data_IF_742533824852
#
_entry.id   IF_742533824852
#
_cell.length_a   1.000
_cell.length_b   1.000
_cell.length_c   1.000
_cell.angle_alpha   90.00
_cell.angle_beta   90.00
_cell.angle_gamma   90.00
#
_symmetry.space_group_name_H-M   'P 1'
#
loop_
_entity.id
_entity.type
_entity.pdbx_description
1 polymer ?
#
# COMPACT_ATOMS: atom_id res chain seq x y z
N UNK A 1 65.79 72.95 -39.82
CA UNK A 1 65.07 74.44 -38.93
C UNK A 1 63.64 74.29 -38.45
N UNK A 2 63.25 74.43 -36.89
CA UNK A 2 62.24 75.17 -36.32
C UNK A 2 60.98 74.73 -37.13
N UNK A 3 60.46 74.19 -36.00
CA UNK A 3 59.33 74.34 -34.94
C UNK A 3 57.90 75.24 -35.33
N UNK A 4 56.65 74.50 -35.71
CA UNK A 4 55.91 74.91 -34.28
C UNK A 4 54.24 73.76 -34.99
N UNK A 5 53.30 73.14 -33.42
CA UNK A 5 53.09 73.08 -32.65
C UNK A 5 52.07 72.46 -32.73
N UNK A 6 51.72 71.09 -31.16
CA UNK A 6 50.76 71.72 -30.46
C UNK A 6 49.28 71.01 -30.40
N UNK A 7 48.98 69.79 -29.97
CA UNK A 7 47.92 69.67 -29.26
C UNK A 7 48.10 68.33 -28.41
N UNK A 8 47.26 69.43 -26.64
CA UNK A 8 47.41 68.66 -25.72
C UNK A 8 46.14 67.82 -25.34
N UNK A 9 46.29 66.38 -24.46
CA UNK A 9 45.39 65.81 -23.83
C UNK A 9 45.15 64.52 -23.96
N UNK A 10 45.04 63.70 -23.32
CA UNK A 10 45.37 63.29 -21.63
C UNK A 10 44.91 62.03 -21.29
N UNK A 11 46.63 61.31 -20.55
CA UNK A 11 46.31 60.33 -20.08
C UNK A 11 45.61 59.79 -18.91
N UNK A 12 44.87 58.97 -18.88
CA UNK A 12 44.00 58.74 -17.47
C UNK A 12 43.96 56.99 -17.45
N UNK A 13 44.95 56.66 -16.49
CA UNK A 13 45.13 55.30 -16.11
C UNK A 13 43.72 55.17 -15.41
N UNK A 14 43.03 53.31 -16.09
CA UNK A 14 41.92 52.62 -15.31
C UNK A 14 42.92 52.00 -14.89
N UNK A 15 42.73 51.79 -13.47
CA UNK A 15 43.67 50.34 -12.78
C UNK A 15 41.88 49.39 -12.63
N UNK A 16 41.97 47.94 -12.29
CA UNK A 16 41.20 47.15 -12.26
C UNK A 16 40.60 47.10 -10.95
N UNK A 17 39.48 46.82 -10.54
CA UNK A 17 38.72 47.02 -9.26
C UNK A 17 39.00 45.61 -8.97
N UNK A 18 39.45 45.27 -7.81
CA UNK A 18 38.94 44.18 -6.70
C UNK A 18 37.49 44.09 -6.26
N UNK A 19 37.20 42.74 -5.86
CA UNK A 19 36.10 42.63 -5.02
C UNK A 19 34.55 42.57 -5.91
N UNK A 20 33.57 41.65 -5.71
CA UNK A 20 33.47 41.16 -4.42
C UNK A 20 33.38 39.60 -4.87
N UNK A 21 34.15 38.49 -4.39
CA UNK A 21 33.41 37.26 -4.51
C UNK A 21 33.94 36.79 -2.80
N UNK A 22 32.66 37.21 -2.06
CA UNK A 22 32.91 37.02 -0.54
C UNK A 22 31.82 36.60 -0.13
N UNK A 23 30.53 36.11 -0.53
CA UNK A 23 29.05 36.01 -0.59
C UNK A 23 28.96 34.44 -0.49
N UNK A 24 29.83 33.24 -0.81
CA UNK A 24 29.75 31.93 -0.72
C UNK A 24 30.38 30.88 0.30
N UNK A 25 31.43 31.64 1.01
CA UNK A 25 31.49 30.60 2.49
C UNK A 25 30.35 31.04 4.00
N UNK A 26 29.88 32.20 3.85
CA UNK A 26 28.61 31.89 4.86
C UNK A 26 27.71 31.35 4.55
N UNK A 27 27.24 30.58 3.40
CA UNK A 27 26.03 29.60 2.96
C UNK A 27 26.70 28.34 3.55
N UNK A 28 28.04 27.96 3.46
CA UNK A 28 28.63 26.66 3.44
C UNK A 28 28.37 26.59 4.81
N UNK A 29 28.54 27.41 5.97
CA UNK A 29 28.71 27.27 7.32
C UNK A 29 27.36 26.95 7.88
N UNK A 30 26.72 28.11 7.28
CA UNK A 30 25.01 28.32 7.46
C UNK A 30 24.57 26.31 7.45
N UNK A 31 24.66 26.20 6.16
CA UNK A 31 24.24 24.73 5.62
C UNK A 31 25.00 23.63 6.53
N UNK A 32 26.16 23.64 6.98
CA UNK A 32 26.43 22.52 8.67
C UNK A 32 26.25 23.13 9.40
N UNK A 33 25.68 24.08 10.25
CA UNK A 33 24.58 24.41 11.07
C UNK A 33 23.18 24.04 10.96
N UNK A 34 23.09 23.71 9.80
CA UNK A 34 21.17 23.66 9.44
C UNK A 34 21.30 22.47 9.32
N UNK A 35 22.29 21.42 8.82
CA UNK A 35 22.10 19.50 8.70
C UNK A 35 23.02 19.18 10.30
N UNK A 36 23.46 19.96 11.17
CA UNK A 36 23.55 19.64 12.62
C UNK A 36 22.62 19.72 13.21
N UNK A 37 21.39 20.56 13.13
CA UNK A 37 19.91 21.20 13.79
C UNK A 37 19.56 19.59 13.01
N UNK A 38 19.46 19.49 12.06
CA UNK A 38 18.30 18.46 11.42
C UNK A 38 18.75 16.87 11.91
N UNK A 39 19.85 16.75 12.55
CA UNK A 39 20.61 15.71 12.35
C UNK A 39 20.17 15.19 14.21
N UNK A 40 20.66 16.19 15.16
CA UNK A 40 19.95 16.63 16.38
C UNK A 40 18.19 16.49 16.43
N UNK A 41 17.40 16.68 15.20
CA UNK A 41 16.04 16.45 15.81
C UNK A 41 15.61 15.60 15.26
N UNK A 42 16.43 14.52 14.32
CA UNK A 42 16.81 13.13 13.77
C UNK A 42 16.39 12.55 14.73
N UNK A 43 18.10 12.23 15.45
CA UNK A 43 18.39 11.66 16.65
C UNK A 43 16.99 12.18 17.96
N UNK A 44 16.75 13.25 18.33
CA UNK A 44 14.85 13.68 19.15
C UNK A 44 13.68 12.46 18.64
N UNK A 45 13.55 12.80 17.35
CA UNK A 45 12.06 12.31 16.79
C UNK A 45 12.88 10.36 16.71
N UNK A 46 14.27 10.24 16.80
CA UNK A 46 14.60 8.72 16.38
C UNK A 46 14.34 8.18 18.21
N UNK A 47 14.69 8.97 19.10
CA UNK A 47 14.65 8.88 20.30
C UNK A 47 12.56 8.64 21.25
N UNK A 48 11.94 9.81 20.54
CA UNK A 48 10.54 9.74 20.79
C UNK A 48 9.79 8.53 19.85
N UNK A 49 10.18 7.70 18.64
CA UNK A 49 9.82 6.68 18.13
C UNK A 49 10.36 6.16 18.91
N UNK A 50 11.58 6.08 19.54
CA UNK A 50 11.91 4.60 20.22
C UNK A 50 11.37 4.14 21.59
N UNK A 51 11.07 5.41 22.02
CA UNK A 51 10.54 5.70 23.56
C UNK A 51 9.41 5.00 23.05
N UNK A 52 8.41 5.02 21.66
CA UNK A 52 7.18 4.89 21.26
C UNK A 52 7.14 3.28 21.10
N UNK A 53 8.24 2.86 20.85
CA UNK A 53 8.49 1.55 20.20
C UNK A 53 9.33 0.27 21.38
N UNK A 54 9.52 0.74 22.59
CA UNK A 54 10.42 -0.43 23.40
C UNK A 54 9.67 -0.71 24.76
N UNK A 55 8.87 -1.54 24.74
CA UNK A 55 8.26 -2.44 26.16
C UNK A 55 9.41 -2.98 26.71
N UNK A 56 9.80 -1.95 27.59
CA UNK A 56 10.87 -2.74 28.72
C UNK A 56 10.25 -3.66 29.69
N UNK A 57 10.51 -5.11 28.41
CA UNK A 57 9.56 -6.73 28.72
C UNK A 57 10.64 -7.20 29.77
N UNK A 58 11.06 -6.24 30.68
CA UNK A 58 11.28 -7.70 31.80
C UNK A 58 10.56 -8.62 32.17
N UNK A 59 10.31 -9.95 31.18
CA UNK A 59 9.54 -11.07 31.17
C UNK A 59 10.16 -11.79 32.57
N UNK A 60 9.42 -11.20 33.73
CA UNK A 60 8.91 -12.05 35.03
C UNK A 60 7.22 -12.00 35.10
N UNK A 61 6.55 -12.91 34.18
CA UNK A 61 5.12 -13.23 34.77
C UNK A 61 4.32 -12.42 34.04
N UNK A 62 3.59 -12.25 32.86
CA UNK A 62 3.09 -11.73 32.25
C UNK A 62 1.86 -12.89 32.23
N UNK A 63 0.69 -12.65 33.20
CA UNK A 63 -0.36 -13.83 32.72
C UNK A 63 -1.41 -13.38 31.77
N UNK A 64 -1.80 -14.02 31.51
CA UNK A 64 -3.16 -14.13 30.52
C UNK A 64 -3.81 -13.20 31.00
N UNK A 65 -4.57 -12.81 32.00
CA UNK A 65 -4.61 -11.33 32.65
C UNK A 65 -4.25 -10.22 32.33
N UNK A 66 -2.85 -9.92 32.62
CA UNK A 66 -2.40 -8.85 31.88
C UNK A 66 -2.60 -8.80 30.67
N UNK A 67 -2.46 -9.80 29.48
CA UNK A 67 -2.43 -9.61 28.09
C UNK A 67 -4.38 -9.39 27.88
N UNK A 68 -4.96 -9.34 28.10
CA UNK A 68 -6.46 -9.41 28.76
C UNK A 68 -6.63 -7.97 28.60
N UNK A 69 -6.38 -7.16 29.85
CA UNK A 69 -6.11 -5.84 30.23
C UNK A 69 -5.42 -5.08 29.77
N UNK A 70 -4.59 -5.53 28.68
CA UNK A 70 -3.80 -4.45 27.65
C UNK A 70 -4.66 -4.63 26.60
N UNK A 71 -5.35 -5.39 26.21
CA UNK A 71 -6.14 -5.67 25.01
C UNK A 71 -7.28 -5.13 25.39
N UNK A 72 -7.93 -4.72 26.22
CA UNK A 72 -8.76 -4.05 26.82
C UNK A 72 -8.84 -2.71 26.39
N UNK A 73 -7.54 -2.18 26.98
CA UNK A 73 -6.75 -0.75 27.44
C UNK A 73 -6.95 0.28 25.93
N UNK A 74 -6.38 -1.27 24.85
CA UNK A 74 -6.20 -0.57 23.55
C UNK A 74 -7.54 -0.37 22.74
N UNK A 75 -8.60 -1.39 23.50
CA UNK A 75 -9.85 -1.29 22.37
C UNK A 75 -10.32 -0.03 22.87
N UNK A 76 -10.40 0.56 24.30
CA UNK A 76 -10.87 1.64 25.08
C UNK A 76 -10.23 2.72 23.97
N UNK A 77 -9.15 2.75 23.99
CA UNK A 77 -7.76 3.91 22.76
C UNK A 77 -8.12 3.99 21.96
N UNK A 78 -8.73 2.42 21.11
CA UNK A 78 -9.04 2.82 19.57
C UNK A 78 -10.57 3.34 19.77
N UNK A 79 -11.28 3.23 20.43
CA UNK A 79 -13.05 3.66 20.56
C UNK A 79 -13.23 5.45 20.66
N UNK A 80 -11.99 5.68 21.59
CA UNK A 80 -11.63 7.28 21.88
C UNK A 80 -11.33 7.36 20.62
N UNK A 81 -10.25 7.10 20.05
CA UNK A 81 -9.82 7.70 18.64
C UNK A 81 -10.52 7.56 17.53
N UNK A 82 -11.43 6.71 17.52
CA UNK A 82 -12.60 6.47 16.34
C UNK A 82 -13.72 8.04 16.74
N UNK A 83 -14.31 7.80 17.81
CA UNK A 83 -15.21 8.97 18.24
C UNK A 83 -14.30 10.67 17.61
N UNK A 84 -12.82 10.86 18.22
CA UNK A 84 -11.95 11.78 17.69
C UNK A 84 -12.27 12.12 16.12
N UNK A 85 -11.70 11.10 15.53
CA UNK A 85 -12.33 11.27 14.06
C UNK A 85 -13.41 11.32 13.52
N UNK A 86 -14.50 10.31 13.91
CA UNK A 86 -15.49 10.99 13.52
C UNK A 86 -16.02 12.67 14.14
N UNK A 87 -15.77 13.19 14.88
CA UNK A 87 -16.28 13.80 15.13
C UNK A 87 -15.16 15.40 14.21
N UNK A 88 -13.88 14.81 14.03
CA UNK A 88 -12.86 16.14 13.20
C UNK A 88 -13.65 15.57 11.89
N UNK A 89 -14.39 14.49 11.53
CA UNK A 89 -14.97 14.49 9.99
C UNK A 89 -16.54 15.34 9.94
N UNK A 90 -17.16 15.78 10.53
CA UNK A 90 -17.89 16.24 10.99
C UNK A 90 -17.74 17.69 10.97
N UNK A 91 -16.83 18.13 11.46
CA UNK A 91 -16.38 19.28 11.36
C UNK A 91 -15.66 19.93 10.45
N UNK A 92 -15.22 18.85 9.57
CA UNK A 92 -14.53 19.01 8.24
C UNK A 92 -15.64 19.28 6.87
N UNK A 93 -16.69 18.60 7.11
CA UNK A 93 -17.58 18.43 6.01
C UNK A 93 -18.59 19.53 6.16
N UNK A 94 -18.55 19.93 7.53
CA UNK A 94 -19.51 21.09 8.37
C UNK A 94 -18.73 22.65 7.57
N UNK A 95 -17.87 22.79 7.76
CA UNK A 95 -16.51 23.95 7.07
C UNK A 95 -16.87 23.81 5.91
N UNK A 96 -16.31 23.02 5.42
CA UNK A 96 -16.13 22.56 3.77
C UNK A 96 -17.84 22.77 2.92
N UNK A 97 -19.06 22.65 3.92
CA UNK A 97 -20.28 23.01 3.18
C UNK A 97 -20.09 24.38 3.10
N UNK A 98 -19.84 25.14 4.30
CA UNK A 98 -20.30 26.58 4.59
C UNK A 98 -19.45 26.68 3.20
N UNK A 99 -18.08 26.92 3.42
CA UNK A 99 -17.16 27.54 2.49
C UNK A 99 -17.55 27.25 1.16
N UNK A 100 -18.31 26.21 0.38
CA UNK A 100 -18.64 25.95 -0.63
C UNK A 100 -19.96 27.11 -1.52
N UNK A 101 -20.95 27.30 -0.36
CA UNK A 101 -22.08 27.88 -0.12
C UNK A 101 -21.35 29.27 -0.42
N UNK A 102 -20.27 29.94 0.30
CA UNK A 102 -20.00 31.45 0.46
C UNK A 102 -19.00 31.36 -1.19
N UNK A 103 -18.56 30.64 -1.56
CA UNK A 103 -18.22 30.50 -3.31
C UNK A 103 -19.10 30.20 -4.02
N UNK A 104 -19.86 29.36 -4.08
CA UNK A 104 -21.60 29.50 -4.71
C UNK A 104 -22.04 31.25 -4.65
N UNK A 105 -22.09 31.63 -3.71
CA UNK A 105 -22.92 32.92 -3.71
C UNK A 105 -22.48 34.39 -4.32
N UNK A 106 -20.82 33.76 -4.14
CA UNK A 106 -19.53 35.25 -4.71
C UNK A 106 -19.85 34.74 -6.58
N UNK A 107 -19.88 33.47 -7.06
CA UNK A 107 -19.67 33.37 -8.24
C UNK A 107 -21.22 33.75 -8.32
N UNK A 108 -22.30 33.81 -8.03
CA UNK A 108 -23.90 33.93 -8.89
C UNK A 108 -23.48 35.61 -8.83
N UNK A 109 -23.03 36.28 -7.95
CA UNK A 109 -22.66 38.04 -7.59
C UNK A 109 -21.66 38.22 -8.70
N UNK A 110 -20.79 37.51 -9.19
CA UNK A 110 -19.55 37.52 -10.53
C UNK A 110 -20.42 37.49 -11.35
N UNK A 111 -20.87 36.88 -11.87
CA UNK A 111 -21.24 35.93 -13.17
C UNK A 111 -22.87 36.71 -13.31
N UNK A 112 -23.32 37.24 -12.64
CA UNK A 112 -24.68 38.25 -12.63
C UNK A 112 -25.75 37.52 -12.81
N UNK A 113 -25.98 36.25 -12.08
CA UNK A 113 -26.84 34.94 -12.06
C UNK A 113 -27.98 35.83 -11.29
N UNK A 114 -29.02 34.90 -10.69
CA UNK A 114 -30.31 34.98 -10.19
C UNK A 114 -29.86 34.29 -8.58
N UNK A 115 -29.94 34.94 -7.51
CA UNK A 115 -29.49 34.00 -6.11
C UNK A 115 -30.79 33.63 -5.92
N UNK A 116 -31.65 33.71 -6.15
CA UNK A 116 -32.59 32.68 -5.85
C UNK A 116 -32.95 30.94 -6.33
N UNK A 117 -31.94 31.21 -7.57
CA UNK A 117 -31.98 29.74 -7.46
C UNK A 117 -31.38 28.50 -7.49
N UNK A 118 -29.94 29.36 -6.24
CA UNK A 118 -28.97 28.62 -5.49
C UNK A 118 -30.05 27.91 -4.59
N UNK A 119 -29.70 26.23 -4.80
CA UNK A 119 -30.61 25.23 -3.66
C UNK A 119 -29.68 25.46 -2.57
N UNK A 120 -30.13 24.20 -1.43
CA UNK A 120 -29.32 23.96 -0.13
C UNK A 120 -27.84 23.21 -1.20
N UNK A 121 -26.24 24.03 -0.71
CA UNK A 121 -25.71 23.11 -1.29
C UNK A 121 -25.43 21.85 -0.65
N UNK A 122 -25.43 21.11 -1.10
CA UNK A 122 -25.45 19.42 -0.75
C UNK A 122 -24.22 19.50 0.21
N UNK A 123 -24.36 18.53 1.04
CA UNK A 123 -22.82 18.30 2.34
C UNK A 123 -21.89 17.75 1.28
N UNK A 124 -20.70 17.92 1.71
CA UNK A 124 -19.26 17.09 1.28
C UNK A 124 -19.71 15.86 1.81
N UNK A 125 -20.59 15.38 2.27
CA UNK A 125 -20.75 13.76 2.57
C UNK A 125 -22.18 13.15 2.37
N UNK A 126 -22.37 13.53 1.65
CA UNK A 126 -23.87 12.82 0.96
C UNK A 126 -25.26 13.30 2.10
N UNK A 127 -26.50 13.30 2.05
CA UNK A 127 -27.83 13.57 2.71
C UNK A 127 -27.25 12.90 4.31
N UNK A 128 -26.91 13.23 5.45
CA UNK A 128 -26.82 12.97 6.66
C UNK A 128 -28.32 12.07 6.89
N UNK A 129 -28.65 11.02 6.12
CA UNK A 129 -29.96 10.14 7.24
C UNK A 129 -29.05 9.91 8.18
N UNK A 130 -29.52 10.05 9.12
CA UNK A 130 -29.31 10.07 10.54
C UNK A 130 -29.29 8.39 10.82
N UNK A 131 -28.55 7.73 10.52
CA UNK A 131 -28.06 6.68 11.45
C UNK A 131 -28.22 6.06 12.49
N UNK A 132 -30.03 6.36 13.06
CA UNK A 132 -30.22 5.45 14.11
C UNK A 132 -29.38 4.34 14.25
N UNK A 133 -28.88 4.11 15.55
CA UNK A 133 -28.33 2.61 15.62
C UNK A 133 -29.61 1.52 15.81
N UNK A 134 -29.61 0.98 14.58
CA UNK A 134 -31.18 -0.21 14.87
C UNK A 134 -29.85 -1.21 15.20
N UNK A 135 -30.48 -1.53 16.47
CA UNK A 135 -30.31 -2.76 17.06
C UNK A 135 -30.02 -4.06 16.26
N UNK A 136 -28.97 -4.47 16.31
CA UNK A 136 -28.40 -5.37 15.61
C UNK A 136 -29.51 -6.99 16.04
N UNK A 137 -30.73 -6.64 14.88
CA UNK A 137 -31.57 -8.58 15.65
C UNK A 137 -30.75 -9.17 14.04
N UNK A 138 -30.39 -10.31 14.59
CA UNK A 138 -29.74 -11.16 13.33
C UNK A 138 -31.10 -11.28 12.64
N UNK A 139 -30.64 -11.33 11.83
CA UNK A 139 -31.26 -11.85 10.19
C UNK A 139 -31.57 -13.15 10.27
N UNK A 140 -32.96 -13.72 10.07
CA UNK A 140 -33.27 -15.22 9.60
C UNK A 140 -32.06 -15.80 8.88
N UNK A 141 -31.94 -16.80 8.84
CA UNK A 141 -30.71 -17.74 7.89
C UNK A 141 -31.55 -18.01 7.14
N UNK A 142 -31.02 -16.93 5.59
CA UNK A 142 -31.81 -17.51 4.95
C UNK A 142 -30.88 -17.87 3.82
N UNK A 143 -31.04 -19.20 3.30
CA UNK A 143 -29.91 -20.13 2.21
C UNK A 143 -29.95 -19.10 1.21
N UNK A 144 -28.53 -17.95 0.81
CA UNK A 144 -28.37 -17.44 -0.09
C UNK A 144 -26.83 -17.23 -0.40
N UNK A 145 -26.49 -17.57 -1.30
CA UNK A 145 -25.44 -17.80 -2.06
C UNK A 145 -24.47 -16.53 -2.21
N UNK A 146 -23.44 -16.04 -0.57
CA UNK A 146 -23.02 -14.68 -0.45
C UNK A 146 -21.69 -14.50 -1.69
N UNK A 147 -22.28 -13.92 -2.59
CA UNK A 147 -21.50 -13.42 -3.62
C UNK A 147 -21.00 -12.00 -3.28
N UNK A 148 -19.66 -12.38 -2.29
CA UNK A 148 -19.24 -11.08 -1.75
C UNK A 148 -18.79 -9.80 -3.03
N UNK A 149 -19.50 -8.99 -3.08
CA UNK A 149 -19.41 -7.77 -4.15
C UNK A 149 -17.85 -7.13 -4.05
N UNK A 150 -17.34 -7.43 -4.51
CA UNK A 150 -15.20 -6.73 -4.30
C UNK A 150 -15.64 -5.38 -4.35
N UNK A 151 -14.91 -4.85 -3.62
CA UNK A 151 -14.88 -3.01 -3.59
C UNK A 151 -14.25 -2.91 -4.95
N UNK A 152 -14.48 -1.58 -5.34
CA UNK A 152 -14.02 -1.44 -6.62
C UNK A 152 -12.59 -0.85 -6.66
N UNK A 153 -12.14 -0.50 -5.86
CA UNK A 153 -10.53 -0.66 -5.87
C UNK A 153 -9.83 -1.57 -5.59
N UNK A 154 -10.63 -2.80 -4.86
CA UNK A 154 -9.58 -4.22 -4.59
C UNK A 154 -10.11 -4.90 -6.20
N UNK A 155 -10.95 -4.84 -7.17
CA UNK A 155 -11.54 -5.27 -8.44
C UNK A 155 -10.29 -4.92 -9.10
N UNK A 156 -9.89 -2.99 -9.29
CA UNK A 156 -8.83 -2.64 -9.80
C UNK A 156 -7.48 -2.56 -9.61
N UNK A 157 -6.98 -3.22 -8.70
CA UNK A 157 -5.91 -3.54 -7.97
C UNK A 157 -5.66 -4.84 -8.37
N UNK A 158 -6.51 -6.39 -8.53
CA UNK A 158 -6.34 -7.47 -9.32
C UNK A 158 -6.17 -7.37 -10.45
N UNK A 159 -6.47 -6.29 -10.95
CA UNK A 159 -6.46 -6.19 -12.71
C UNK A 159 -5.66 -5.67 -13.06
N UNK A 160 -5.24 -4.42 -12.18
CA UNK A 160 -3.87 -4.07 -12.74
C UNK A 160 -2.65 -4.99 -12.69
N UNK A 161 -2.54 -5.46 -11.19
CA UNK A 161 -1.95 -6.68 -11.61
C UNK A 161 -1.55 -7.54 -12.00
N UNK A 162 -2.98 -8.35 -12.50
CA UNK A 162 -3.30 -9.59 -14.08
C UNK A 162 -2.90 -8.90 -15.17
N UNK A 163 -2.97 -7.59 -15.47
CA UNK A 163 -2.64 -7.01 -16.88
C UNK A 163 -0.96 -7.33 -16.48
N UNK A 164 -0.46 -6.76 -15.65
CA UNK A 164 1.16 -6.72 -15.91
C UNK A 164 1.54 -8.17 -15.81
N UNK A 165 0.95 -8.91 -15.27
CA UNK A 165 1.34 -10.26 -15.57
C UNK A 165 1.35 -11.23 -16.76
N UNK A 166 0.20 -10.72 -17.63
CA UNK A 166 -0.26 -10.76 -18.90
C UNK A 166 1.01 -10.33 -19.90
N UNK A 167 1.21 -9.16 -19.24
CA UNK A 167 2.19 -8.18 -20.22
C UNK A 167 3.83 -8.75 -20.13
N UNK A 168 4.14 -9.92 -19.20
CA UNK A 168 5.43 -10.55 -18.92
C UNK A 168 5.97 -9.79 -17.95
N UNK A 169 5.53 -8.38 -17.80
CA UNK A 169 6.33 -7.62 -16.32
C UNK A 169 6.12 -8.81 -14.82
N UNK A 170 6.74 -9.79 -14.92
CA UNK A 170 6.76 -10.72 -13.81
C UNK A 170 7.11 -10.12 -12.69
N UNK A 171 8.48 -8.99 -12.49
CA UNK A 171 8.50 -8.38 -11.05
C UNK A 171 7.74 -7.08 -10.93
N UNK A 172 6.71 -6.97 -11.85
CA UNK A 172 5.99 -5.98 -11.26
C UNK A 172 4.85 -6.06 -10.87
N UNK A 173 4.14 -8.04 -11.45
CA UNK A 173 2.99 -8.13 -11.25
C UNK A 173 3.31 -9.25 -9.64
N UNK A 174 4.78 -9.57 -9.69
CA UNK A 174 5.08 -10.03 -8.16
C UNK A 174 5.04 -9.27 -7.06
N UNK A 175 4.88 -7.70 -7.11
CA UNK A 175 5.04 -6.77 -6.48
C UNK A 175 3.24 -6.23 -6.07
N UNK A 176 2.60 -6.23 -7.16
CA UNK A 176 1.40 -5.50 -7.19
C UNK A 176 0.55 -7.11 -6.22
N UNK A 177 0.77 -8.20 -6.72
CA UNK A 177 -0.17 -9.27 -6.06
C UNK A 177 0.26 -9.45 -4.59
N UNK A 178 1.19 -9.16 -4.18
CA UNK A 178 2.14 -9.36 -3.12
C UNK A 178 1.47 -8.11 -2.10
N UNK A 179 1.47 -6.78 -2.61
CA UNK A 179 0.58 -5.74 -2.19
C UNK A 179 -1.27 -5.63 -2.27
N UNK A 180 -1.37 -6.74 -2.86
CA UNK A 180 -2.86 -6.72 -2.92
C UNK A 180 -3.19 -7.65 -1.71
N UNK A 181 -2.32 -8.57 -1.49
CA UNK A 181 -2.77 -9.67 -0.37
C UNK A 181 -2.77 -9.07 1.26
N UNK A 182 -1.89 -7.33 1.02
CA UNK A 182 -1.62 -6.86 2.30
C UNK A 182 -2.33 -5.80 2.40
N UNK A 183 -2.96 -4.95 1.10
CA UNK A 183 -4.33 -4.36 1.03
C UNK A 183 -5.37 -4.98 1.64
N UNK A 184 -5.79 -5.89 1.07
CA UNK A 184 -6.83 -6.42 1.12
C UNK A 184 -7.16 -8.32 2.04
N UNK A 185 -6.65 -7.89 3.42
CA UNK A 185 -6.71 -9.33 3.67
C UNK A 185 -7.96 -9.97 4.38
N UNK A 186 -8.05 -11.12 3.81
CA UNK A 186 -9.03 -11.55 3.26
C UNK A 186 -10.23 -11.33 2.52
N UNK A 187 -9.55 -10.96 1.64
CA UNK A 187 -10.20 -10.81 0.10
C UNK A 187 -10.50 -12.27 -0.04
N UNK A 188 -11.81 -12.35 -0.96
CA UNK A 188 -12.02 -13.74 -1.51
C UNK A 188 -11.02 -14.45 -2.96
N UNK A 189 -10.14 -13.07 -3.34
CA UNK A 189 -9.91 -12.86 -4.87
C UNK A 189 -8.01 -13.45 -4.00
N UNK A 190 -7.89 -13.84 -2.34
CA UNK A 190 -6.54 -13.88 -1.86
C UNK A 190 -5.54 -15.05 -2.48
N UNK A 191 -6.41 -16.26 -2.64
CA UNK A 191 -5.77 -17.55 -2.76
C UNK A 191 -5.87 -17.73 -4.68
N UNK A 192 -6.58 -17.01 -5.10
CA UNK A 192 -5.99 -16.19 -6.79
C UNK A 192 -4.60 -15.57 -6.94
N UNK A 193 -4.98 -14.71 -5.95
CA UNK A 193 -3.74 -13.34 -6.08
C UNK A 193 -2.56 -14.22 -5.77
N UNK A 194 -2.37 -15.21 -4.67
CA UNK A 194 -0.79 -15.52 -4.47
C UNK A 194 -0.53 -16.79 -5.47
N UNK A 195 -1.63 -17.33 -6.25
CA UNK A 195 -2.01 -18.28 -7.34
C UNK A 195 -0.43 -16.88 -8.45
N UNK A 196 -1.31 -16.42 -8.49
CA UNK A 196 -1.02 -15.62 -10.14
C UNK A 196 0.65 -15.11 -9.48
N UNK A 197 0.77 -14.24 -8.60
CA UNK A 197 2.30 -14.08 -7.70
C UNK A 197 3.22 -15.83 -7.47
N UNK A 198 2.67 -16.71 -7.53
CA UNK A 198 3.26 -17.64 -8.17
C UNK A 198 3.99 -17.70 -9.51
N UNK A 199 3.10 -17.43 -9.89
CA UNK A 199 3.88 -17.59 -11.65
C UNK A 199 4.11 -16.74 -11.60
N UNK A 200 4.02 -15.39 -11.33
CA UNK A 200 5.01 -14.07 -11.40
C UNK A 200 6.44 -14.48 -11.22
N UNK A 201 6.49 -14.79 -9.94
CA UNK A 201 7.40 -15.46 -9.41
C UNK A 201 8.69 -16.42 -10.19
N UNK A 202 7.81 -17.71 -10.99
CA UNK A 202 8.07 -18.43 -11.51
C UNK A 202 8.85 -18.11 -13.12
N UNK A 203 8.19 -16.76 -13.61
CA UNK A 203 8.37 -16.40 -14.83
C UNK A 203 9.91 -14.87 -14.38
N UNK A 204 10.16 -14.37 -13.79
CA UNK A 204 11.75 -14.15 -12.67
C UNK A 204 12.63 -15.41 -12.47
N UNK A 205 11.90 -16.99 -12.75
CA UNK A 205 13.06 -17.27 -11.89
C UNK A 205 12.99 -18.09 -10.73
N UNK A 206 12.32 -17.04 -9.74
CA UNK A 206 12.55 -17.34 -8.35
C UNK A 206 11.60 -18.22 -8.01
N UNK A 207 12.05 -19.46 -8.39
CA UNK A 207 10.81 -20.36 -7.90
C UNK A 207 10.57 -20.67 -6.57
N UNK A 208 11.93 -20.61 -5.55
CA UNK A 208 11.97 -20.95 -4.16
C UNK A 208 10.90 -20.15 -3.75
N UNK A 209 10.94 -18.35 -3.98
CA UNK A 209 9.46 -17.90 -3.76
C UNK A 209 8.76 -18.22 -4.35
N UNK A 210 8.38 -18.46 -5.60
CA UNK A 210 7.49 -19.03 -6.64
C UNK A 210 6.29 -20.47 -5.61
N UNK A 211 7.36 -21.37 -4.85
CA UNK A 211 6.48 -22.50 -4.35
C UNK A 211 6.36 -21.78 -2.97
N UNK A 212 6.77 -20.85 -2.42
CA UNK A 212 5.67 -20.13 -1.04
C UNK A 212 4.58 -19.30 -1.33
N UNK A 213 4.74 -18.79 -2.52
CA UNK A 213 2.91 -18.40 -3.38
C UNK A 213 2.12 -19.21 -3.24
N UNK A 214 2.97 -20.34 -4.31
CA UNK A 214 1.62 -21.92 -4.53
C UNK A 214 1.17 -22.48 -3.17
N UNK A 215 1.91 -22.33 -2.15
CA UNK A 215 1.60 -23.08 -0.89
C UNK A 215 0.59 -21.41 -0.08
N UNK A 216 1.10 -20.74 -0.51
CA UNK A 216 -0.06 -19.40 0.34
C UNK A 216 -1.12 -19.44 -0.18
N UNK A 217 -1.14 -19.60 -1.49
CA UNK A 217 -2.43 -19.62 -2.45
C UNK A 217 -3.09 -20.71 -2.03
N UNK A 218 -2.70 -22.08 -1.94
CA UNK A 218 -3.47 -23.18 -1.55
C UNK A 218 -4.25 -23.40 0.24
N UNK A 219 -3.12 -22.56 0.71
CA UNK A 219 -3.15 -22.31 2.14
C UNK A 219 -4.72 -21.00 2.51
N UNK A 220 -4.88 -20.80 1.63
CA UNK A 220 -5.81 -19.19 1.59
C UNK A 220 -7.09 -19.71 1.63
N UNK A 221 -7.06 -20.85 0.41
CA UNK A 221 -8.40 -21.60 0.32
C UNK A 221 -8.02 -22.91 -0.31
N UNK A 222 -8.40 -24.05 0.95
CA UNK A 222 -7.59 -24.95 0.32
C UNK A 222 -8.70 -26.59 -0.65
N UNK A 223 -9.83 -25.66 -0.59
CA UNK A 223 -11.25 -26.19 -1.53
C UNK A 223 -11.15 -25.28 -2.46
N UNK A 224 -10.64 -24.34 -2.73
CA UNK A 224 -11.23 -23.36 -4.05
C UNK A 224 -11.18 -23.62 -5.17
N UNK A 225 -11.32 -23.26 -6.03
CA UNK A 225 -11.38 -22.93 -7.53
C UNK A 225 -10.37 -22.92 -7.76
N UNK A 226 -9.59 -22.26 -7.26
CA UNK A 226 -7.74 -22.24 -7.42
C UNK A 226 -6.67 -23.38 -7.09
N UNK A 227 -7.37 -24.13 -5.63
CA UNK A 227 -6.87 -24.79 -4.93
C UNK A 227 -6.08 -26.04 -5.82
N UNK A 228 -6.71 -26.96 -7.32
CA UNK A 228 -6.15 -27.85 -7.95
C UNK A 228 -4.62 -27.65 -8.08
N UNK A 229 -4.92 -26.24 -9.23
CA UNK A 229 -3.72 -25.32 -9.69
C UNK A 229 -2.89 -24.90 -8.72
N UNK A 230 -2.91 -24.33 -7.80
CA UNK A 230 -2.09 -24.30 -6.99
C UNK A 230 -1.26 -25.45 -5.87
N UNK A 231 -2.03 -26.31 -6.07
CA UNK A 231 -1.17 -27.47 -5.14
C UNK A 231 -0.40 -28.38 -6.58
N UNK A 232 -0.67 -28.68 -7.77
CA UNK A 232 0.00 -28.64 -8.47
C UNK A 232 1.51 -28.00 -9.02
N UNK A 233 1.25 -26.62 -8.93
CA UNK A 233 2.26 -25.54 -9.29
C UNK A 233 3.40 -25.44 -8.26
N UNK A 234 3.01 -25.27 -7.06
CA UNK A 234 3.56 -26.14 -5.86
C UNK A 234 4.34 -26.84 -5.91
N UNK A 235 4.12 -28.41 -6.32
CA UNK A 235 4.78 -29.69 -6.45
C UNK A 235 5.65 -29.58 -7.73
N UNK A 236 5.34 -29.25 -9.01
CA UNK A 236 6.25 -28.70 -10.00
C UNK A 236 7.41 -27.46 -9.46
N UNK A 237 7.09 -27.16 -8.74
CA UNK A 237 8.32 -26.04 -8.05
C UNK A 237 9.14 -26.92 -6.60
N UNK A 238 8.81 -27.52 -6.40
CA UNK A 238 9.37 -28.44 -5.86
C UNK A 238 10.25 -29.17 -6.54
N UNK A 239 10.04 -29.87 -7.40
CA UNK A 239 10.51 -30.94 -8.05
C UNK A 239 11.63 -30.19 -9.24
N UNK A 240 11.34 -28.58 -9.77
CA UNK A 240 12.41 -28.04 -10.42
C UNK A 240 13.12 -27.50 -8.86
N UNK A 241 13.16 -27.08 -7.90
CA UNK A 241 13.73 -27.40 -6.79
C UNK A 241 14.95 -28.42 -5.89
N UNK A 242 14.83 -29.41 -7.12
CA UNK A 242 15.36 -30.82 -6.98
C UNK A 242 14.85 -31.35 -5.07
N UNK A 243 13.57 -31.09 -4.50
CA UNK A 243 13.23 -31.36 -3.63
C UNK A 243 12.15 -33.16 -4.17
N UNK A 244 12.50 -33.44 -4.97
CA UNK A 244 12.08 -34.67 -5.60
C UNK A 244 10.98 -35.90 -4.69
N UNK A 245 11.10 -35.89 -3.39
CA UNK A 245 10.23 -36.69 -2.91
C UNK A 245 9.05 -35.75 -2.39
N UNK A 246 9.33 -34.46 -1.65
CA UNK A 246 7.98 -33.85 -1.30
C UNK A 246 7.42 -33.50 -2.75
N UNK A 247 8.25 -33.28 -4.19
CA UNK A 247 7.36 -33.06 -4.75
C UNK A 247 6.10 -34.33 -5.46
N UNK A 248 6.78 -35.40 -5.44
CA UNK A 248 6.04 -36.48 -5.81
C UNK A 248 4.87 -36.57 -4.31
N UNK A 249 5.17 -36.51 -3.49
CA UNK A 249 3.98 -36.51 -2.05
C UNK A 249 2.82 -35.46 -2.35
N UNK A 250 3.53 -34.02 -2.83
CA UNK A 250 2.47 -33.07 -3.20
C UNK A 250 1.40 -32.98 -4.25
N UNK A 251 2.31 -33.63 -5.54
CA UNK A 251 1.61 -34.00 -6.49
C UNK A 251 0.69 -35.09 -6.10
N UNK A 252 1.12 -36.12 -5.77
CA UNK A 252 0.34 -37.05 -5.38
C UNK A 252 -1.07 -36.65 -4.52
N UNK A 253 -1.38 -36.03 -3.67
CA UNK A 253 -2.17 -35.14 -3.22
C UNK A 253 -3.29 -34.78 -4.41
N UNK A 254 -3.28 -33.85 -5.63
CA UNK A 254 -3.64 -33.00 -6.43
C UNK A 254 -4.86 -34.67 -6.60
N UNK A 255 -4.07 -35.99 -7.35
CA UNK A 255 -5.12 -37.08 -7.16
C UNK A 255 -6.21 -37.10 -6.07
N UNK A 256 -5.74 -37.25 -5.22
CA UNK A 256 -6.70 -37.59 -3.73
C UNK A 256 -7.45 -36.61 -3.28
N UNK A 257 -7.46 -35.57 -3.69
CA UNK A 257 -8.57 -34.04 -3.01
C UNK A 257 -9.32 -34.01 -4.30
N UNK A 258 -8.52 -33.71 -5.45
CA UNK A 258 -9.21 -33.37 -6.63
C UNK A 258 -9.46 -34.61 -7.42
N UNK A 259 -10.49 -35.58 -7.65
CA UNK A 259 -10.08 -36.43 -8.49
C UNK A 259 -10.71 -36.26 -9.96
N UNK A 260 -11.33 -35.16 -10.05
CA UNK A 260 -12.17 -34.95 -11.06
C UNK A 260 -11.44 -33.47 -12.30
N UNK A 261 -10.71 -33.28 -11.25
CA UNK A 261 -9.69 -31.96 -12.48
C UNK A 261 -8.86 -32.05 -12.98
N UNK A 262 -8.85 -31.19 -14.11
CA UNK A 262 -7.87 -31.20 -15.05
C UNK A 262 -6.15 -31.35 -14.39
N UNK A 263 -6.04 -30.46 -13.28
CA UNK A 263 -5.10 -30.85 -13.11
C UNK A 263 -4.19 -32.28 -12.37
N UNK A 264 -5.04 -33.33 -12.16
CA UNK A 264 -4.85 -34.78 -12.07
C UNK A 264 -3.74 -34.71 -12.96
N UNK A 265 -4.66 -34.89 -14.02
CA UNK A 265 -3.68 -35.50 -15.74
C UNK A 265 -1.87 -34.89 -15.83
N UNK A 266 -1.85 -33.07 -15.56
CA UNK A 266 -0.62 -32.79 -15.33
C UNK A 266 0.37 -33.03 -14.00
N UNK A 267 -0.31 -33.21 -12.85
CA UNK A 267 -0.10 -33.73 -11.65
C UNK A 267 0.90 -35.25 -12.74
N UNK A 268 -0.02 -36.27 -12.43
CA UNK A 268 0.41 -37.49 -13.22
C UNK A 268 1.69 -37.29 -14.23
N UNK A 269 1.62 -36.33 -15.13
CA UNK A 269 2.33 -36.25 -16.34
C UNK A 269 3.82 -35.94 -15.71
N UNK A 270 3.62 -34.70 -14.41
CA UNK A 270 4.63 -34.03 -14.04
C UNK A 270 5.55 -35.04 -13.18
N UNK A 271 4.76 -35.73 -12.00
CA UNK A 271 5.28 -37.19 -11.41
C UNK A 271 5.99 -38.00 -12.15
N UNK A 272 5.66 -38.24 -13.62
CA UNK A 272 6.16 -39.04 -14.08
C UNK A 272 7.89 -39.16 -14.97
N UNK A 273 7.62 -37.09 -14.94
CA UNK A 273 9.33 -36.87 -15.88
C UNK A 273 10.05 -36.69 -14.52
N UNK A 274 9.30 -36.76 -13.38
CA UNK A 274 9.88 -36.38 -11.63
C UNK A 274 10.62 -38.06 -11.22
N UNK A 275 10.24 -39.09 -11.76
CA UNK A 275 10.16 -40.23 -11.63
C UNK A 275 9.54 -41.03 -10.30
N UNK A 276 8.51 -40.62 -9.69
CA UNK A 276 7.78 -40.90 -8.93
C UNK A 276 7.42 -42.09 -8.96
N UNK A 277 7.36 -42.88 -7.62
CA UNK A 277 6.84 -44.40 -7.60
C UNK A 277 5.88 -44.60 -7.09
#
# INVERSE_FOLDING_TARGET
>A
MKVRGLLVAALVLVAPVPAIAQDREQTLADIRQELNVLYVEMQKLKREMSTTGAPSATVTGSSVLDRVASMEAELQRLTSHTEELTNRVNRIVADGTNRIGDLEFRLVELEGGDLSQLGETTTLGGPTETVQPSAVTPPPASDGVLTTELAVSERTDFENASKALDEGDFQKAAQLFAGFNQTYPGSPLAAQAELKRGKALDGVGDTREAARAYLASFSADSAGPVAPSALFELGAALGRLQQIEQACITLGEVGTRFPNDPAVGSAQSEMAKLGCS
#
